data_IF_838414634409
#
_entry.id   IF_838414634409
#
_cell.length_a   1.000
_cell.length_b   1.000
_cell.length_c   1.000
_cell.angle_alpha   90.00
_cell.angle_beta   90.00
_cell.angle_gamma   90.00
#
_symmetry.space_group_name_H-M   'P 1'
#
loop_
_entity.id
_entity.type
_entity.pdbx_description
1 polymer ?
#
# COMPACT_ATOMS: atom_id res chain seq x y z
N UNK A 1 1.11 0.53 -18.06
CA UNK A 1 1.06 0.84 -16.75
C UNK A 1 1.34 -0.57 -16.12
N UNK A 2 1.70 -0.24 -15.00
CA UNK A 2 1.98 -1.50 -14.08
C UNK A 2 0.53 -1.64 -12.61
N UNK A 3 -0.11 -2.72 -12.62
CA UNK A 3 -0.60 -3.00 -12.14
C UNK A 3 -0.46 -2.51 -10.22
N UNK A 4 -0.63 -2.27 -9.26
CA UNK A 4 -0.49 -1.98 -7.91
C UNK A 4 -0.51 -3.41 -6.70
N UNK A 5 -1.56 -4.34 -7.29
CA UNK A 5 -1.97 -5.74 -6.88
C UNK A 5 -2.38 -6.65 -7.99
N UNK A 6 -2.86 -7.21 -7.52
CA UNK A 6 -4.11 -8.25 -7.81
C UNK A 6 -4.65 -9.77 -6.94
N UNK A 7 -6.07 -10.21 -7.28
CA UNK A 7 -6.44 -11.01 -6.24
C UNK A 7 -6.50 -11.87 -6.87
N UNK A 8 -5.78 -13.51 -6.83
CA UNK A 8 -5.86 -15.01 -7.15
C UNK A 8 -7.08 -15.33 -6.86
N UNK A 9 -7.75 -16.31 -7.55
CA UNK A 9 -8.92 -17.19 -7.27
C UNK A 9 -9.84 -16.17 -6.17
N UNK A 10 -9.94 -15.10 -6.07
CA UNK A 10 -10.33 -14.71 -5.09
C UNK A 10 -10.27 -14.77 -3.62
N UNK A 11 -8.79 -14.98 -3.19
CA UNK A 11 -8.69 -15.73 -1.55
C UNK A 11 -7.05 -15.15 -1.98
N UNK A 12 -6.25 -15.14 -2.51
CA UNK A 12 -4.88 -14.50 -2.57
C UNK A 12 -4.78 -12.80 -3.08
N UNK A 13 -4.51 -12.15 -2.30
CA UNK A 13 -4.44 -11.04 -2.73
C UNK A 13 -2.34 -10.75 -2.94
N UNK A 14 -2.02 -10.71 -4.23
CA UNK A 14 -0.53 -10.07 -4.16
C UNK A 14 0.12 -8.54 -4.39
N UNK A 15 0.54 -8.03 -3.35
CA UNK A 15 1.01 -6.69 -3.63
C UNK A 15 2.82 -7.12 -3.52
N UNK A 16 3.44 -5.50 -3.77
CA UNK A 16 5.22 -5.50 -3.66
C UNK A 16 5.69 -5.22 -2.55
N UNK A 17 4.81 -4.09 -1.77
CA UNK A 17 5.28 -3.94 -0.33
C UNK A 17 4.04 -4.65 0.69
N UNK A 18 3.08 -4.09 1.06
CA UNK A 18 2.16 -4.67 1.93
C UNK A 18 1.24 -3.60 2.47
N UNK A 19 0.61 -3.84 3.43
CA UNK A 19 -0.34 -3.07 4.30
C UNK A 19 -0.55 -1.92 5.19
N UNK A 20 -1.97 -1.85 5.96
CA UNK A 20 -2.19 -0.88 7.00
C UNK A 20 -3.46 -1.33 7.72
N UNK A 21 -3.37 -0.71 8.60
CA UNK A 21 -4.91 -0.89 9.55
C UNK A 21 -5.67 0.06 8.46
N UNK A 22 -5.03 0.92 7.74
CA UNK A 22 -6.48 1.76 6.68
C UNK A 22 -6.13 1.51 5.86
N UNK A 23 -5.30 0.24 4.95
CA UNK A 23 -5.72 -0.14 3.60
C UNK A 23 -7.07 -0.40 3.24
N UNK A 24 -7.43 0.12 1.55
CA UNK A 24 -8.82 -0.25 1.12
C UNK A 24 -8.67 -0.67 -0.45
N UNK A 25 -9.05 -1.82 -0.18
CA UNK A 25 -9.02 -2.36 -2.00
C UNK A 25 -9.89 -1.61 -2.90
N UNK A 26 -10.86 -0.84 -2.48
CA UNK A 26 -11.93 -0.85 -3.55
C UNK A 26 -11.46 0.98 -3.79
N UNK A 27 -10.57 1.72 -2.78
CA UNK A 27 -9.76 2.82 -2.98
C UNK A 27 -8.80 2.65 -4.19
N UNK A 28 -7.82 1.31 -3.69
CA UNK A 28 -6.62 0.80 -4.81
C UNK A 28 -6.93 0.86 -5.68
N UNK A 29 -8.02 0.26 -6.34
CA UNK A 29 -8.94 -0.38 -7.49
C UNK A 29 -8.89 1.08 -8.43
N UNK A 30 -9.58 2.37 -7.70
CA UNK A 30 -10.44 3.20 -8.44
C UNK A 30 -9.49 4.31 -8.34
N UNK A 31 -8.45 4.50 -8.32
CA UNK A 31 -6.85 5.00 -8.25
C UNK A 31 -6.94 5.34 -9.43
N UNK A 32 -6.69 6.83 -10.09
CA UNK A 32 -5.99 7.05 -11.43
C UNK A 32 -4.87 7.59 -11.98
N UNK A 33 -4.33 6.22 -11.97
CA UNK A 33 -2.71 6.31 -11.95
C UNK A 33 -1.79 7.21 -12.94
N UNK A 34 -2.54 7.28 -13.68
CA UNK A 34 -2.10 8.30 -14.88
C UNK A 34 -1.81 10.15 -14.44
N UNK A 35 -2.47 10.34 -13.22
CA UNK A 35 -2.29 11.63 -12.42
C UNK A 35 -0.29 11.63 -11.59
N UNK A 36 -0.44 10.03 -12.11
CA UNK A 36 1.30 10.18 -10.85
C UNK A 36 2.49 9.41 -12.21
N UNK A 37 2.88 10.86 -12.30
CA UNK A 37 4.10 10.96 -13.34
C UNK A 37 5.09 10.04 -12.58
N UNK A 38 5.54 9.98 -11.19
CA UNK A 38 6.57 9.53 -10.64
C UNK A 38 6.11 9.21 -8.85
N UNK A 39 6.50 8.30 -7.82
CA UNK A 39 5.18 8.43 -6.57
C UNK A 39 6.15 9.85 -6.13
N UNK A 40 7.59 9.87 -6.35
CA UNK A 40 8.53 10.96 -5.80
C UNK A 40 7.95 12.13 -5.73
N UNK A 41 6.99 12.42 -6.88
CA UNK A 41 6.67 13.66 -7.35
C UNK A 41 4.85 13.31 -7.52
N UNK A 42 4.09 14.47 -6.50
CA UNK A 42 2.64 14.53 -6.36
C UNK A 42 2.67 14.94 -7.64
N UNK A 43 1.22 14.01 -7.63
CA UNK A 43 -0.05 14.96 -8.80
C UNK A 43 0.18 16.41 -8.79
N UNK A 44 0.72 17.15 -9.95
CA UNK A 44 0.34 18.73 -9.83
C UNK A 44 -0.62 18.62 -10.69
N UNK A 45 -2.02 19.50 -10.25
CA UNK A 45 -2.76 19.82 -11.23
C UNK A 45 -2.32 21.11 -12.31
N UNK A 46 -3.13 21.21 -13.32
CA UNK A 46 -2.36 22.35 -13.89
C UNK A 46 -2.84 23.68 -13.56
N UNK A 47 -2.21 24.70 -13.89
CA UNK A 47 -2.66 26.07 -13.35
C UNK A 47 -3.34 26.95 -14.05
N UNK A 48 -4.60 26.36 -14.27
CA UNK A 48 -5.60 27.79 -14.63
C UNK A 48 -7.11 27.85 -14.37
N UNK A 49 -6.81 27.92 -13.01
CA UNK A 49 -7.98 28.68 -11.98
C UNK A 49 -7.32 29.70 -11.00
N UNK A 50 -7.60 30.49 -11.24
CA UNK A 50 -7.34 32.05 -10.11
C UNK A 50 -7.71 31.78 -8.90
N UNK A 51 -7.75 31.55 -7.60
CA UNK A 51 -7.98 30.93 -6.50
C UNK A 51 -7.15 30.35 -5.91
N UNK A 52 -7.23 30.52 -4.68
CA UNK A 52 -6.53 29.60 -3.52
C UNK A 52 -6.88 28.54 -3.31
N UNK A 53 -5.72 27.78 -4.24
CA UNK A 53 -5.68 26.65 -3.74
C UNK A 53 -4.52 25.59 -4.07
N UNK A 54 -3.39 25.62 -3.35
CA UNK A 54 -2.70 24.45 -2.68
C UNK A 54 -3.37 23.32 -2.69
N UNK A 55 -4.30 22.55 -3.43
CA UNK A 55 -5.31 21.75 -3.18
C UNK A 55 -3.95 20.53 -2.60
N UNK A 56 -4.58 19.96 -1.92
CA UNK A 56 -3.55 19.20 -1.33
C UNK A 56 -4.04 17.56 -1.88
N UNK A 57 -2.67 17.14 -2.62
CA UNK A 57 -2.39 15.69 -2.59
C UNK A 57 -3.18 15.16 -1.23
N UNK A 58 -4.38 13.96 -2.00
CA UNK A 58 -5.25 13.46 -1.08
C UNK A 58 -3.76 12.35 -0.31
N UNK A 59 -3.85 13.16 1.37
CA UNK A 59 -2.62 12.49 2.06
C UNK A 59 -2.98 11.08 1.96
N UNK A 60 -4.27 10.36 1.66
CA UNK A 60 -5.02 9.40 2.11
C UNK A 60 -4.33 8.61 0.91
N UNK A 61 -4.69 8.95 -0.51
CA UNK A 61 -4.86 8.29 -1.49
C UNK A 61 -3.28 8.01 -1.95
N UNK A 62 -2.20 8.79 -1.32
CA UNK A 62 -1.00 8.67 -1.10
C UNK A 62 -0.28 7.98 -0.73
N UNK A 63 -0.94 7.90 0.71
CA UNK A 63 -0.55 7.14 1.22
C UNK A 63 -1.20 5.26 1.15
N UNK A 64 -2.13 5.28 0.68
CA UNK A 64 -2.53 3.42 -0.10
C UNK A 64 -1.37 2.97 -1.11
N UNK A 65 -1.81 4.15 -1.70
CA UNK A 65 0.01 4.08 -2.84
C UNK A 65 1.26 3.29 -2.25
N UNK A 66 1.69 4.24 -0.87
CA UNK A 66 3.08 3.81 -0.52
C UNK A 66 2.80 2.66 0.61
N UNK A 67 1.73 2.05 0.93
CA UNK A 67 1.64 1.10 1.46
C UNK A 67 1.73 -0.30 0.91
N UNK A 68 1.41 -0.24 -0.34
CA UNK A 68 0.74 -1.26 -1.58
C UNK A 68 2.24 -1.63 -1.47
N UNK A 69 3.31 -0.42 -1.69
CA UNK A 69 4.90 -0.06 -2.75
C UNK A 69 5.87 -0.19 -1.43
N UNK A 70 5.41 0.01 -0.66
CA UNK A 70 6.82 -0.16 0.79
C UNK A 70 6.38 -0.29 1.99
N UNK A 71 5.13 -0.92 2.52
CA UNK A 71 5.19 -1.31 3.88
C UNK A 71 6.01 -2.59 3.95
N UNK A 72 5.94 -2.87 5.64
CA UNK A 72 7.34 -4.19 5.82
C UNK A 72 6.35 -4.46 6.83
N UNK A 73 6.19 -6.45 7.18
CA UNK A 73 5.51 -7.09 8.60
C UNK A 73 6.62 -6.49 9.30
N UNK A 74 5.93 -6.71 11.20
CA UNK A 74 6.69 -6.35 11.45
C UNK A 74 6.52 -8.14 12.50
N UNK A 75 7.32 -8.02 13.95
CA UNK A 75 6.67 -9.15 14.82
C UNK A 75 5.66 -8.42 15.83
N UNK A 76 5.66 -6.91 16.17
CA UNK A 76 4.55 -6.21 16.98
C UNK A 76 3.18 -6.13 16.17
N UNK A 77 2.34 -6.53 17.25
CA UNK A 77 1.01 -6.12 17.00
C UNK A 77 0.97 -4.58 16.59
N UNK A 78 -0.05 -4.11 15.37
CA UNK A 78 -0.48 -2.84 15.35
C UNK A 78 0.73 -2.08 13.77
N UNK A 79 0.25 -0.77 13.84
CA UNK A 79 0.74 -0.62 12.37
C UNK A 79 1.79 1.02 13.20
N UNK A 80 3.00 0.94 12.75
CA UNK A 80 4.12 2.24 12.77
C UNK A 80 4.54 2.71 11.33
N UNK A 81 4.93 3.96 11.25
CA UNK A 81 5.66 4.30 10.25
C UNK A 81 7.32 3.85 10.35
N UNK A 82 7.21 3.18 8.83
CA UNK A 82 8.37 2.30 8.65
C UNK A 82 9.27 3.28 8.00
N UNK A 83 10.20 3.67 9.39
CA UNK A 83 11.41 4.66 9.61
C UNK A 83 12.78 3.88 8.64
N UNK A 84 13.15 2.73 8.32
CA UNK A 84 13.98 2.20 7.42
C UNK A 84 13.98 2.67 6.12
N UNK A 85 12.25 2.31 5.42
CA UNK A 85 12.38 2.67 4.61
C UNK A 85 12.14 4.14 3.55
N UNK A 86 11.78 5.14 5.05
CA UNK A 86 11.72 6.13 4.97
C UNK A 86 9.90 6.59 4.07
N UNK A 87 9.24 5.68 3.78
CA UNK A 87 7.68 5.52 3.25
C UNK A 87 7.14 4.50 3.54
N UNK A 88 6.03 4.24 3.70
CA UNK A 88 5.12 2.82 4.15
C UNK A 88 4.56 2.95 5.30
N UNK A 89 4.48 1.67 5.88
CA UNK A 89 4.33 0.84 7.02
C UNK A 89 4.77 0.07 7.76
N UNK A 90 4.93 0.26 9.13
CA UNK A 90 5.94 -1.41 9.73
C UNK A 90 4.06 -1.98 10.08
N UNK A 91 3.79 -3.18 9.36
CA UNK A 91 2.23 -3.81 10.27
C UNK A 91 2.76 -5.18 10.81
N UNK A 92 2.03 -5.18 11.97
CA UNK A 92 2.07 -6.36 12.53
C UNK A 92 0.94 -7.59 12.04
N UNK A 93 0.81 -8.62 12.45
CA UNK A 93 0.35 -10.23 12.39
C UNK A 93 -1.51 -9.29 12.61
N UNK A 94 -1.51 -8.92 13.87
CA UNK A 94 -3.04 -8.46 13.74
C UNK A 94 -3.78 -7.92 12.89
N UNK A 95 -3.16 -7.15 11.95
CA UNK A 95 -3.39 -6.05 11.02
C UNK A 95 -3.90 -7.19 9.64
N UNK A 96 -2.42 -7.98 9.44
CA UNK A 96 -3.00 -8.71 8.45
C UNK A 96 -4.22 -9.66 8.65
N UNK A 97 -4.07 -10.16 9.92
CA UNK A 97 -5.66 -10.91 10.31
C UNK A 97 -6.90 -10.30 9.85
N UNK A 98 -6.64 -9.11 10.34
CA UNK A 98 -7.89 -8.12 10.38
C UNK A 98 -8.30 -7.45 8.90
N UNK A 99 -6.82 -7.60 8.08
CA UNK A 99 -7.17 -7.42 6.81
C UNK A 99 -8.17 -8.69 5.91
N UNK A 100 -7.44 -9.68 5.92
CA UNK A 100 -7.64 -10.63 5.37
C UNK A 100 -9.04 -11.64 5.37
N UNK A 101 -9.40 -11.31 7.27
CA UNK A 101 -10.58 -11.71 7.68
C UNK A 101 -12.21 -10.84 6.45
N UNK A 102 -11.50 -9.45 6.88
CA UNK A 102 -12.74 -8.42 6.32
C UNK A 102 -12.59 -8.56 4.65
N UNK A 103 -11.82 -9.26 4.17
CA UNK A 103 -11.88 -9.37 2.98
C UNK A 103 -12.32 -10.45 2.28
N UNK A 104 -12.29 -11.89 3.21
CA UNK A 104 -12.54 -13.19 2.99
C UNK A 104 -11.45 -13.71 2.23
N UNK A 105 -9.96 -13.48 2.36
CA UNK A 105 -8.76 -13.84 1.92
C UNK A 105 -8.12 -14.90 2.58
N UNK A 106 -7.38 -15.76 2.22
CA UNK A 106 -6.79 -16.91 2.75
C UNK A 106 -4.99 -15.77 2.95
N UNK A 107 -4.25 -15.21 1.97
CA UNK A 107 -2.79 -15.17 2.23
C UNK A 107 -2.90 -13.81 1.82
N UNK A 108 -1.71 -13.43 2.14
CA UNK A 108 -1.17 -12.01 1.60
C UNK A 108 0.11 -12.45 1.18
N UNK A 109 0.56 -12.31 -0.16
CA UNK A 109 1.67 -12.24 -0.55
C UNK A 109 2.20 -11.34 -1.67
N UNK A 110 3.47 -11.52 -1.05
CA UNK A 110 4.44 -9.80 -0.84
C UNK A 110 6.02 -10.08 -1.42
N UNK A 111 6.08 -9.15 -1.67
CA UNK A 111 8.08 -9.29 -2.05
C UNK A 111 8.94 -8.36 -1.32
N UNK A 112 9.70 -7.35 -1.72
CA UNK A 112 9.99 -6.04 -1.14
C UNK A 112 11.06 -6.03 -0.14
N UNK A 113 11.51 -7.47 0.54
CA UNK A 113 12.31 -8.02 1.48
C UNK A 113 13.47 -9.06 1.05
N UNK A 114 14.96 -9.26 1.02
CA UNK A 114 15.45 -10.53 1.05
C UNK A 114 15.43 -10.93 1.44
N UNK A 115 15.22 -12.12 1.20
CA UNK A 115 15.08 -13.73 2.54
C UNK A 115 16.17 -14.49 2.26
N UNK A 116 17.09 -15.27 2.54
CA UNK A 116 18.09 -16.01 2.73
C UNK A 116 17.59 -17.24 1.33
N UNK A 117 16.72 -17.84 2.08
CA UNK A 117 16.34 -18.65 1.18
C UNK A 117 15.47 -18.20 -0.21
N UNK A 118 15.17 -17.16 -0.20
CA UNK A 118 14.37 -16.36 -1.54
C UNK A 118 12.75 -16.31 -1.43
N UNK A 119 12.12 -16.65 0.10
CA UNK A 119 10.81 -16.47 0.46
C UNK A 119 10.84 -16.56 2.05
N UNK A 120 9.75 -16.19 2.65
CA UNK A 120 9.24 -16.56 4.01
C UNK A 120 8.36 -16.63 4.33
N UNK A 121 8.02 -17.94 5.02
CA UNK A 121 6.20 -18.22 5.54
C UNK A 121 6.31 -17.58 6.78
N UNK A 122 5.48 -16.41 7.17
CA UNK A 122 4.92 -15.62 8.17
C UNK A 122 3.89 -16.63 8.72
N UNK A 123 3.70 -16.67 9.75
CA UNK A 123 2.34 -17.38 10.56
C UNK A 123 1.31 -16.34 10.40
#
# INVERSE_FOLDING_TARGET
WLPLGTVVNNKVLIVHGGISDITDLDWVRSLDRQKYVSLLRPPVVPETSNAVATEAIDKMEWKQVFDILWSDPQGNEGCVPNTLRGAGTYFGPDVTDKFLAKHNLLFLIRSHECKIDGYLLAP
#
